data_IF_651315941107
#
_entry.id   IF_651315941107
#
_cell.length_a   1.000
_cell.length_b   1.000
_cell.length_c   1.000
_cell.angle_alpha   90.00
_cell.angle_beta   90.00
_cell.angle_gamma   90.00
#
_symmetry.space_group_name_H-M   'P 1'
#
loop_
_entity.id
_entity.type
_entity.pdbx_description
1 polymer ?
#
# COMPACT_ATOMS: atom_id res chain seq x y z
N UNK A 1 12.55 3.55 21.28
CA UNK A 1 12.05 5.42 21.06
C UNK A 1 11.63 5.93 19.74
N UNK A 2 11.19 6.59 19.69
CA UNK A 2 10.38 6.86 18.71
C UNK A 2 11.66 8.07 18.19
N UNK A 3 12.47 7.61 16.70
CA UNK A 3 13.16 8.79 16.31
C UNK A 3 12.55 9.97 15.94
N UNK A 4 12.57 10.91 16.32
CA UNK A 4 12.40 12.49 16.48
C UNK A 4 12.40 12.94 14.97
N UNK A 5 11.07 12.92 14.36
CA UNK A 5 11.30 14.32 12.82
C UNK A 5 11.92 14.99 13.24
N UNK A 6 13.24 15.56 12.89
CA UNK A 6 13.51 17.06 13.00
C UNK A 6 12.64 17.82 11.82
N UNK A 7 13.04 18.99 12.62
CA UNK A 7 12.44 20.13 11.49
C UNK A 7 13.19 20.15 9.95
N UNK A 8 14.55 20.25 10.03
CA UNK A 8 15.29 19.81 8.79
C UNK A 8 14.76 18.51 8.15
N UNK A 9 14.57 17.12 8.61
CA UNK A 9 14.16 16.19 7.84
C UNK A 9 12.85 16.35 7.05
N UNK A 10 11.63 16.98 8.01
CA UNK A 10 10.36 17.12 7.45
C UNK A 10 10.41 18.50 6.03
N UNK A 11 11.59 19.11 6.72
CA UNK A 11 11.27 19.95 5.13
C UNK A 11 12.12 19.72 4.25
N UNK A 12 13.06 18.80 4.09
CA UNK A 12 13.79 18.05 3.33
C UNK A 12 12.91 16.87 2.68
N UNK A 13 11.96 15.85 3.58
CA UNK A 13 10.85 15.47 3.04
C UNK A 13 10.17 16.49 2.23
N UNK A 14 9.56 17.65 2.49
CA UNK A 14 8.24 18.17 1.78
C UNK A 14 9.01 18.65 0.31
N UNK A 15 10.28 19.16 0.56
CA UNK A 15 11.04 20.15 -0.70
C UNK A 15 11.35 18.76 -1.90
N UNK A 16 11.49 17.28 -1.35
CA UNK A 16 11.46 16.03 -2.18
C UNK A 16 10.67 15.31 -2.61
N UNK A 17 9.57 16.05 -1.97
CA UNK A 17 8.04 15.55 -2.29
C UNK A 17 7.24 16.05 -3.55
N UNK A 18 7.57 17.19 -3.50
CA UNK A 18 7.16 18.63 -4.15
C UNK A 18 8.03 18.47 -5.83
N UNK A 19 9.22 18.19 -5.21
CA UNK A 19 9.84 17.80 -6.45
C UNK A 19 9.60 16.37 -7.43
N UNK A 20 8.66 15.60 -7.33
CA UNK A 20 7.85 14.35 -7.22
C UNK A 20 9.07 13.36 -7.14
N UNK A 21 9.62 13.30 -6.71
CA UNK A 21 10.71 12.48 -6.04
C UNK A 21 10.07 10.82 -5.16
N UNK A 22 10.29 9.95 -5.58
CA UNK A 22 9.63 8.92 -4.98
C UNK A 22 9.92 8.22 -3.56
N UNK A 23 9.07 7.91 -2.77
CA UNK A 23 9.26 7.61 -1.22
C UNK A 23 10.62 6.65 -1.21
N UNK A 24 11.00 5.75 -1.82
CA UNK A 24 12.27 4.69 -2.05
C UNK A 24 13.51 5.83 -2.16
N UNK A 25 13.28 6.43 -2.74
CA UNK A 25 15.06 7.66 -3.08
C UNK A 25 14.66 8.42 -1.63
N UNK A 26 13.78 9.14 -1.46
CA UNK A 26 13.29 9.90 0.00
C UNK A 26 13.86 9.28 0.69
N UNK A 27 13.54 8.23 1.26
CA UNK A 27 13.90 6.92 2.65
C UNK A 27 15.57 6.72 2.71
N UNK A 28 15.93 6.27 0.99
CA UNK A 28 17.17 6.33 0.93
C UNK A 28 18.37 7.78 1.25
N UNK A 29 17.88 8.67 0.64
CA UNK A 29 18.55 9.63 1.26
C UNK A 29 18.20 10.06 2.70
N UNK A 30 17.37 9.98 3.37
CA UNK A 30 17.55 10.45 4.51
C UNK A 30 17.83 9.34 5.52
N UNK A 31 18.01 8.17 5.10
CA UNK A 31 18.62 6.89 6.03
C UNK A 31 17.43 6.82 7.07
N UNK A 32 16.33 6.49 6.62
CA UNK A 32 15.16 6.54 7.15
C UNK A 32 14.58 5.19 6.65
N UNK A 33 13.70 4.30 7.35
CA UNK A 33 12.42 3.31 6.61
C UNK A 33 12.13 3.91 5.61
N UNK A 34 11.38 3.02 5.04
CA UNK A 34 10.31 3.68 4.08
C UNK A 34 9.14 3.16 4.16
N UNK A 35 8.47 2.69 5.30
CA UNK A 35 7.44 2.67 5.68
C UNK A 35 7.04 3.69 6.77
N UNK A 36 8.22 4.84 7.43
CA UNK A 36 7.66 5.81 8.38
C UNK A 36 7.68 6.87 7.24
N UNK A 37 8.73 6.57 6.28
CA UNK A 37 8.51 8.08 5.38
C UNK A 37 7.30 8.09 4.77
N UNK A 38 6.54 6.90 4.51
CA UNK A 38 5.37 6.79 3.84
C UNK A 38 4.32 7.21 4.87
N UNK A 39 4.62 6.72 5.68
CA UNK A 39 3.64 7.42 7.18
C UNK A 39 3.33 8.69 7.40
N UNK A 40 4.28 9.65 7.49
CA UNK A 40 4.69 10.83 7.55
C UNK A 40 4.19 11.65 6.17
N UNK A 41 4.77 10.91 4.99
CA UNK A 41 4.18 11.96 3.72
C UNK A 41 2.29 11.73 3.89
N UNK A 42 1.95 10.58 3.85
CA UNK A 42 -0.17 10.65 4.46
C UNK A 42 -0.31 11.45 5.51
N UNK A 43 0.92 11.60 6.70
CA UNK A 43 0.20 12.42 7.96
C UNK A 43 0.11 13.86 7.48
N UNK A 44 0.87 14.47 6.71
CA UNK A 44 1.43 15.62 6.12
C UNK A 44 0.59 16.10 5.12
N UNK A 45 -0.28 15.07 4.31
CA UNK A 45 -1.28 15.51 2.65
C UNK A 45 0.01 15.47 1.54
N UNK A 46 1.01 15.02 1.97
CA UNK A 46 1.65 15.42 0.57
C UNK A 46 1.68 14.22 -0.49
N UNK A 47 1.35 14.05 -1.53
CA UNK A 47 1.84 13.04 -2.52
C UNK A 47 2.83 13.25 -3.18
N UNK A 48 4.03 11.64 -2.67
CA UNK A 48 4.82 12.03 -3.27
C UNK A 48 4.97 11.33 -5.03
N UNK A 49 5.52 11.47 -5.75
CA UNK A 49 5.52 10.89 -7.47
C UNK A 49 5.42 9.05 -7.21
N UNK A 50 3.93 8.88 -7.65
CA UNK A 50 4.05 6.99 -7.63
C UNK A 50 4.98 6.26 -8.23
N UNK A 51 6.07 5.33 -6.67
CA UNK A 51 6.46 4.12 -6.87
C UNK A 51 5.98 3.58 -8.03
N UNK A 52 6.81 3.01 -8.85
CA UNK A 52 6.06 2.25 -9.72
C UNK A 52 5.01 0.57 -9.05
N UNK A 53 5.49 0.67 -7.71
CA UNK A 53 4.90 -0.83 -7.31
C UNK A 53 3.54 -0.24 -6.40
N UNK A 54 3.21 1.06 -6.25
CA UNK A 54 1.66 1.63 -5.56
C UNK A 54 0.67 1.97 -6.81
N UNK A 55 0.99 1.51 -8.13
CA UNK A 55 -0.09 2.13 -9.09
C UNK A 55 -0.29 0.06 -8.92
N UNK A 56 -0.37 -0.54 -8.49
CA UNK A 56 -0.80 -2.25 -8.66
C UNK A 56 -1.94 -2.18 -6.84
N UNK A 57 -1.68 -1.44 -6.42
CA UNK A 57 -2.47 -1.28 -5.37
C UNK A 57 -4.06 -0.62 -5.47
N UNK A 58 -4.39 -1.26 -6.44
CA UNK A 58 -5.52 -0.55 -6.64
C UNK A 58 -6.56 -1.87 -7.43
N UNK A 59 -6.40 -2.90 -6.42
CA UNK A 59 -7.73 -3.82 -6.29
C UNK A 59 -7.83 -4.73 -5.20
N UNK A 60 -8.37 -3.62 -4.22
CA UNK A 60 -9.07 -4.10 -2.50
C UNK A 60 -10.44 -4.49 -3.72
N UNK A 61 -10.72 -5.47 -4.23
CA UNK A 61 -11.95 -6.16 -4.71
C UNK A 61 -12.53 -6.26 -3.28
N UNK A 62 -14.15 -5.50 -2.68
CA UNK A 62 -14.41 -6.16 -1.60
C UNK A 62 -15.00 -8.05 -2.13
N UNK A 63 -14.61 -8.75 -1.46
CA UNK A 63 -14.84 -9.77 -0.90
C UNK A 63 -16.47 -10.44 -1.38
N UNK A 64 -16.56 -10.93 -2.73
CA UNK A 64 -17.46 -11.43 -2.69
C UNK A 64 -17.36 -13.07 -2.98
N UNK A 65 -17.55 -13.55 -1.60
CA UNK A 65 -17.00 -15.37 -2.01
C UNK A 65 -18.78 -15.32 -2.40
N UNK A 66 -19.07 -16.33 -3.75
CA UNK A 66 -20.13 -17.23 -3.87
C UNK A 66 -19.87 -18.29 -3.01
N UNK A 67 -20.56 -18.31 -1.92
CA UNK A 67 -20.72 -19.41 -1.28
C UNK A 67 -21.78 -20.32 -1.79
N UNK A 68 -21.18 -21.56 -2.72
CA UNK A 68 -21.75 -22.26 -3.14
C UNK A 68 -21.63 -23.65 -2.62
N UNK A 69 -22.19 -23.63 -0.97
CA UNK A 69 -22.43 -25.26 -0.72
C UNK A 69 -23.98 -25.02 -0.96
N UNK A 70 -23.80 -26.24 -2.00
CA UNK A 70 -25.05 -27.30 -1.65
C UNK A 70 -25.36 -28.14 -2.55
N UNK A 71 -25.58 -29.53 -3.08
CA UNK A 71 -25.95 -30.53 -3.08
C UNK A 71 -25.54 -31.54 -4.65
N UNK A 72 -24.02 -32.02 -4.67
CA UNK A 72 -24.07 -32.62 -5.18
C UNK A 72 -24.76 -34.22 -4.82
N UNK A 73 -26.11 -34.18 -4.70
CA UNK A 73 -26.64 -35.35 -4.53
C UNK A 73 -26.83 -37.08 -5.14
N UNK A 74 -26.04 -37.80 -5.08
CA UNK A 74 -26.03 -39.17 -5.85
C UNK A 74 -27.43 -39.66 -5.44
N UNK A 75 -27.75 -39.67 -6.86
CA UNK A 75 -28.73 -40.39 -6.98
C UNK A 75 -28.37 -41.38 -7.92
N UNK A 76 -27.75 -42.85 -7.51
CA UNK A 76 -27.82 -44.10 -8.24
C UNK A 76 -29.08 -44.55 -9.13
N UNK A 77 -28.31 -45.24 -10.65
CA UNK A 77 -29.54 -46.03 -10.90
C UNK A 77 -30.64 -46.00 -11.99
N UNK A 78 -30.80 -45.69 -13.46
CA UNK A 78 -31.57 -46.18 -13.86
C UNK A 78 -31.72 -47.48 -14.78
N UNK A 79 -32.14 -49.11 -14.16
CA UNK A 79 -32.62 -49.61 -15.06
C UNK A 79 -33.18 -49.71 -16.09
N UNK A 80 -32.99 -50.36 -17.23
CA UNK A 80 -33.94 -51.16 -18.24
C UNK A 80 -33.57 -52.15 -19.07
#
# INVERSE_FOLDING_TARGET
>A
MAGEWTLEAVQALKTMAQNREPASAIAMRLGMDLDAVRAKLLQLGIAPAPDLRDADQGEAGPGDAPRVDAAGDEVRLHTM
#
